data_IF_063177339517
#
_entry.id   IF_063177339517
#
_cell.length_a   1.000
_cell.length_b   1.000
_cell.length_c   1.000
_cell.angle_alpha   90.00
_cell.angle_beta   90.00
_cell.angle_gamma   90.00
#
_symmetry.space_group_name_H-M   'P 1'
#
loop_
_entity.id
_entity.type
_entity.pdbx_description
1 polymer ?
#
# COMPACT_ATOMS: atom_id res chain seq x y z
N UNK A 1 43.97 57.22 19.68
CA UNK A 1 42.46 56.64 20.03
C UNK A 1 41.83 55.36 18.67
N UNK A 2 41.63 54.21 19.35
CA UNK A 2 41.58 53.39 18.44
C UNK A 2 40.68 53.11 18.68
N UNK A 3 39.64 53.34 17.74
CA UNK A 3 38.33 52.58 17.91
C UNK A 3 38.45 51.32 17.35
N UNK A 4 38.20 50.61 18.34
CA UNK A 4 38.07 49.17 18.13
C UNK A 4 36.43 48.57 17.74
N UNK A 5 36.74 48.48 16.80
CA UNK A 5 35.54 47.77 15.39
C UNK A 5 35.35 46.01 15.92
N UNK A 6 34.66 45.70 16.78
CA UNK A 6 34.05 44.13 17.60
C UNK A 6 32.77 44.03 17.43
N UNK A 7 32.00 43.73 16.92
CA UNK A 7 30.41 43.87 17.09
C UNK A 7 29.84 43.41 15.71
N UNK A 8 30.09 43.48 14.70
CA UNK A 8 29.84 43.01 13.56
C UNK A 8 29.72 40.83 13.42
N UNK A 9 30.67 40.41 13.36
CA UNK A 9 30.23 39.40 13.11
C UNK A 9 29.44 38.11 14.07
N UNK A 10 28.87 38.67 14.83
CA UNK A 10 28.33 37.64 15.95
C UNK A 10 26.79 37.68 15.08
N UNK A 11 26.44 38.70 14.50
CA UNK A 11 24.87 38.26 13.54
C UNK A 11 24.74 37.54 12.87
N UNK A 12 25.85 37.84 11.85
CA UNK A 12 25.85 36.33 10.64
C UNK A 12 25.99 35.17 10.89
N UNK A 13 26.38 34.48 11.56
CA UNK A 13 26.20 33.43 12.54
C UNK A 13 24.72 33.04 13.05
N UNK A 14 24.41 34.23 13.66
CA UNK A 14 22.68 33.49 13.98
C UNK A 14 21.56 33.55 12.49
N UNK A 15 21.93 34.23 11.40
CA UNK A 15 21.22 34.21 10.08
C UNK A 15 21.61 32.74 9.29
N UNK A 16 22.58 32.53 9.69
CA UNK A 16 22.87 31.45 8.85
C UNK A 16 22.30 30.39 9.06
N UNK A 17 22.34 30.09 10.47
CA UNK A 17 21.61 28.76 11.41
C UNK A 17 20.54 28.72 11.13
N UNK A 18 19.66 30.15 11.45
CA UNK A 18 18.33 30.24 11.41
C UNK A 18 17.50 29.98 9.91
N UNK A 19 18.26 30.39 8.88
CA UNK A 19 18.03 29.33 7.34
C UNK A 19 18.04 28.12 7.53
N UNK A 20 19.23 27.45 8.11
CA UNK A 20 19.47 26.19 8.19
C UNK A 20 18.53 25.52 9.04
N UNK A 21 18.11 26.02 9.81
CA UNK A 21 16.54 25.54 10.34
C UNK A 21 15.67 25.88 9.64
N UNK A 22 15.27 26.67 9.19
CA UNK A 22 14.24 26.61 8.59
C UNK A 22 14.42 25.84 7.19
N UNK A 23 15.21 25.87 6.56
CA UNK A 23 15.50 24.65 5.35
C UNK A 23 15.30 23.24 6.06
N UNK A 24 15.72 22.73 6.85
CA UNK A 24 15.50 21.77 8.20
C UNK A 24 14.03 21.09 7.75
N UNK A 25 13.36 22.36 8.68
CA UNK A 25 11.96 22.14 8.93
C UNK A 25 11.00 22.29 8.03
N UNK A 26 11.41 22.99 7.06
CA UNK A 26 10.58 23.18 5.72
C UNK A 26 10.93 21.73 5.01
N UNK A 27 11.90 21.38 5.01
CA UNK A 27 11.87 19.97 3.98
C UNK A 27 11.34 18.72 4.69
N UNK A 28 11.42 18.86 6.49
CA UNK A 28 11.04 17.60 7.21
C UNK A 28 9.51 18.06 7.30
N UNK A 29 8.98 18.73 7.29
CA UNK A 29 7.13 19.22 7.33
C UNK A 29 6.90 18.66 5.46
N UNK A 30 7.72 18.99 4.73
CA UNK A 30 7.13 18.33 3.20
C UNK A 30 7.28 16.94 3.34
N UNK A 31 8.14 16.23 3.97
CA UNK A 31 8.47 15.01 4.21
C UNK A 31 6.81 14.31 4.97
N UNK A 32 6.98 14.68 6.00
CA UNK A 32 5.78 14.54 7.10
C UNK A 32 4.29 14.87 6.07
N UNK A 33 4.39 15.37 5.40
CA UNK A 33 3.11 15.74 4.70
C UNK A 33 2.80 14.47 3.89
N UNK A 34 4.12 14.51 2.81
CA UNK A 34 4.18 13.30 2.10
C UNK A 34 3.56 12.16 2.57
N UNK A 35 4.02 12.28 3.93
CA UNK A 35 3.43 10.48 4.65
C UNK A 35 1.64 10.21 4.63
N UNK A 36 1.73 11.70 5.35
CA UNK A 36 0.07 11.37 6.08
C UNK A 36 -0.53 11.35 4.58
N UNK A 37 -0.46 11.92 3.75
CA UNK A 37 -0.79 11.70 1.66
C UNK A 37 -0.49 10.48 1.93
N UNK A 38 -0.01 9.78 1.79
CA UNK A 38 0.46 8.29 1.21
C UNK A 38 -0.45 7.73 2.73
N UNK A 39 -0.17 8.01 3.64
CA UNK A 39 -1.46 6.94 4.60
C UNK A 39 -2.38 6.97 4.28
N UNK A 40 -3.27 8.46 4.39
CA UNK A 40 -4.67 8.67 4.16
C UNK A 40 -4.77 7.93 2.37
N UNK A 41 -4.15 8.11 1.66
CA UNK A 41 -4.62 7.34 0.50
C UNK A 41 -4.74 6.03 0.61
N UNK A 42 -3.77 5.22 1.12
CA UNK A 42 -3.71 3.74 1.45
C UNK A 42 -5.27 3.58 2.39
N UNK A 43 -5.19 4.26 3.42
CA UNK A 43 -6.69 3.99 4.25
C UNK A 43 -7.76 4.57 3.44
N UNK A 44 -8.10 5.04 2.65
CA UNK A 44 -9.26 5.83 1.75
C UNK A 44 -9.55 4.21 0.76
N UNK A 45 -8.14 3.71 0.15
CA UNK A 45 -8.49 3.10 -1.35
C UNK A 45 -8.77 1.55 -0.43
N UNK A 46 -8.50 1.13 0.95
CA UNK A 46 -8.93 -0.14 1.70
C UNK A 46 -10.29 0.42 2.06
N UNK A 47 -10.83 1.31 2.97
CA UNK A 47 -11.84 1.57 3.59
C UNK A 47 -12.86 1.43 2.65
N UNK A 48 -12.89 2.41 1.05
CA UNK A 48 -13.85 2.33 0.00
C UNK A 48 -13.51 1.24 -1.24
N UNK A 49 -13.08 0.06 -0.90
CA UNK A 49 -12.41 -0.73 -1.70
C UNK A 49 -12.00 -0.76 -2.70
N UNK A 50 -11.60 0.79 -3.62
CA UNK A 50 -11.04 0.98 -4.62
C UNK A 50 -9.65 0.06 -5.12
N UNK A 51 -9.92 -0.50 -5.14
CA UNK A 51 -9.08 -2.28 -5.49
C UNK A 51 -8.14 -1.82 -6.75
N UNK A 52 -8.73 -1.19 -8.03
CA UNK A 52 -8.37 -0.94 -9.26
C UNK A 52 -7.12 0.78 -8.84
N UNK A 53 -7.11 1.23 -7.88
CA UNK A 53 -6.76 2.88 -7.35
C UNK A 53 -5.79 2.41 -6.34
N UNK A 54 -4.00 2.83 -6.96
CA UNK A 54 -3.19 2.69 -6.32
C UNK A 54 -2.82 3.93 -5.21
N UNK A 55 -1.94 4.35 -4.15
CA UNK A 55 -1.49 4.90 -3.83
C UNK A 55 -1.17 6.02 -4.88
N UNK A 56 0.00 5.74 -5.01
CA UNK A 56 0.46 6.68 -6.27
C UNK A 56 -0.44 7.71 -7.27
N UNK A 57 -1.07 6.93 -7.26
CA UNK A 57 -2.39 7.49 -8.13
C UNK A 57 -2.68 9.02 -7.58
N UNK A 58 -2.64 9.04 -6.41
CA UNK A 58 -2.96 10.30 -5.13
C UNK A 58 -1.89 10.99 -4.68
N UNK A 59 -0.83 10.46 -5.26
CA UNK A 59 0.10 11.78 -4.54
C UNK A 59 0.25 13.29 -5.31
N UNK A 60 0.01 13.83 -4.22
CA UNK A 60 0.20 15.88 -4.57
C UNK A 60 -1.50 15.69 -4.75
N UNK A 61 -2.74 15.00 -4.45
CA UNK A 61 -3.70 15.20 -4.23
C UNK A 61 -4.10 15.63 -3.31
N UNK A 62 -4.65 17.16 -2.79
CA UNK A 62 -5.06 17.27 -1.64
C UNK A 62 -6.23 16.34 -0.89
N UNK A 63 -6.00 16.34 0.46
CA UNK A 63 -6.52 15.18 1.44
C UNK A 63 -7.79 15.44 1.19
N UNK A 64 -8.64 16.43 1.02
CA UNK A 64 -10.00 17.50 1.03
C UNK A 64 -10.49 16.29 -0.36
N UNK A 65 -9.77 16.49 -1.54
CA UNK A 65 -10.13 16.08 -3.12
C UNK A 65 -9.71 14.53 -2.85
N UNK A 66 -8.97 14.07 -1.90
CA UNK A 66 -8.16 12.49 -2.76
C UNK A 66 -9.79 11.34 -2.82
N UNK A 67 -10.78 11.33 -2.02
CA UNK A 67 -12.11 10.59 -1.87
C UNK A 67 -12.30 10.70 -3.74
N UNK A 68 -13.06 11.93 -3.65
CA UNK A 68 -13.62 12.12 -5.12
C UNK A 68 -12.63 11.94 -5.91
N UNK A 69 -11.13 12.16 -6.25
CA UNK A 69 -10.41 11.71 -7.05
C UNK A 69 -10.33 10.28 -7.31
N UNK A 70 -10.46 9.33 -6.00
CA UNK A 70 -9.99 8.10 -6.05
C UNK A 70 -11.35 7.12 -6.63
N UNK A 71 -12.67 7.71 -6.37
CA UNK A 71 -14.16 7.74 -6.96
C UNK A 71 -13.85 7.71 -8.38
N UNK A 72 -13.58 8.52 -8.93
CA UNK A 72 -13.08 9.11 -10.54
C UNK A 72 -12.29 7.94 -11.00
N UNK A 73 -11.33 7.97 -10.25
CA UNK A 73 -9.83 6.85 -10.77
C UNK A 73 -10.39 5.44 -10.84
N UNK A 74 -11.54 5.00 -10.05
CA UNK A 74 -11.80 3.27 -10.23
C UNK A 74 -12.69 2.91 -10.91
N UNK A 75 -13.86 4.51 -11.46
CA UNK A 75 -14.81 4.47 -12.13
C UNK A 75 -14.20 4.53 -13.45
N UNK A 76 -12.99 5.88 -14.10
CA UNK A 76 -12.67 5.30 -14.92
C UNK A 76 -11.39 3.57 -15.83
N UNK A 77 -11.08 3.52 -14.84
CA UNK A 77 -10.20 1.76 -14.40
C UNK A 77 -11.14 0.89 -15.21
N UNK A 78 -12.76 0.58 -14.04
CA UNK A 78 -13.65 0.24 -14.48
C UNK A 78 -14.33 0.01 -15.99
N UNK A 79 -14.13 1.17 -16.42
CA UNK A 79 -15.00 1.37 -17.30
C UNK A 79 -13.81 1.48 -18.34
N UNK A 80 -12.62 1.22 -18.72
CA UNK A 80 -11.68 0.44 -19.48
C UNK A 80 -11.67 -0.38 -19.97
N UNK A 81 -11.63 -1.36 -18.47
CA UNK A 81 -11.73 -2.57 -17.86
C UNK A 81 -13.00 -3.28 -19.01
N UNK A 82 -13.91 -2.69 -18.56
CA UNK A 82 -15.12 -3.33 -19.13
C UNK A 82 -15.49 -3.07 -20.91
N UNK A 83 -14.60 -1.88 -21.62
CA UNK A 83 -14.45 -1.65 -22.54
C UNK A 83 -13.44 -2.35 -23.36
N UNK A 84 -12.59 -3.05 -22.55
CA UNK A 84 -11.70 -3.93 -23.23
C UNK A 84 -11.81 -5.70 -23.37
N UNK A 85 -12.60 -5.87 -22.08
CA UNK A 85 -13.44 -6.81 -21.78
C UNK A 85 -14.34 -7.57 -23.23
N UNK A 86 -15.20 -6.57 -23.29
CA UNK A 86 -16.61 -6.15 -24.28
C UNK A 86 -15.28 -6.38 -25.81
N UNK A 87 -14.24 -5.49 -26.25
CA UNK A 87 -13.88 -5.85 -27.04
C UNK A 87 -12.97 -7.31 -27.67
N UNK A 88 -12.64 -7.65 -25.85
CA UNK A 88 -12.18 -9.00 -26.13
C UNK A 88 -13.02 -9.85 -26.82
N UNK A 89 -14.40 -9.95 -26.24
CA UNK A 89 -15.45 -10.77 -26.22
C UNK A 89 -16.09 -10.55 -27.28
N UNK A 90 -16.25 -9.66 -27.97
CA UNK A 90 -16.87 -9.41 -29.83
C UNK A 90 -15.90 -10.01 -30.53
N UNK A 91 -14.45 -9.63 -30.27
CA UNK A 91 -13.47 -10.24 -31.02
C UNK A 91 -13.39 -12.13 -31.20
N UNK A 92 -14.30 -12.29 -30.09
CA UNK A 92 -14.54 -14.12 -29.79
C UNK A 92 -15.88 -14.42 -30.41
N UNK A 93 -16.33 -13.72 -31.17
CA UNK A 93 -18.33 -13.89 -31.66
C UNK A 93 -18.89 -14.18 -30.61
N UNK A 94 -18.98 -13.35 -29.75
CA UNK A 94 -20.24 -12.99 -28.86
C UNK A 94 -20.87 -11.96 -29.38
N UNK A 95 -22.07 -11.90 -29.72
CA UNK A 95 -23.04 -10.88 -29.92
C UNK A 95 -24.08 -11.07 -28.83
N UNK A 96 -24.42 -8.93 -28.65
CA UNK A 96 -25.37 -8.83 -27.87
C UNK A 96 -26.03 -9.29 -26.62
N UNK A 97 -26.64 -9.82 -25.88
CA UNK A 97 -27.19 -10.22 -24.95
C UNK A 97 -26.13 -11.36 -24.00
N UNK A 98 -25.06 -12.10 -24.82
CA UNK A 98 -24.78 -12.83 -24.65
C UNK A 98 -23.02 -12.76 -24.32
N UNK A 99 -22.58 -11.36 -24.94
CA UNK A 99 -22.01 -10.36 -25.02
C UNK A 99 -21.89 -9.82 -23.48
N UNK A 100 -22.67 -9.05 -23.20
CA UNK A 100 -22.87 -8.34 -22.35
C UNK A 100 -22.79 -9.29 -21.03
N UNK A 101 -23.55 -10.56 -20.96
CA UNK A 101 -23.48 -11.28 -19.98
C UNK A 101 -22.28 -12.07 -19.32
N UNK A 102 -21.31 -12.28 -20.47
CA UNK A 102 -19.84 -12.76 -20.54
C UNK A 102 -19.16 -11.59 -19.97
N UNK A 103 -19.42 -10.24 -20.58
CA UNK A 103 -18.58 -9.24 -19.89
C UNK A 103 -18.98 -8.91 -18.18
N UNK A 104 -20.20 -9.06 -17.83
CA UNK A 104 -20.55 -8.71 -16.31
C UNK A 104 -19.67 -10.31 -15.40
N UNK A 105 -20.08 -11.25 -16.24
CA UNK A 105 -19.08 -12.70 -15.17
C UNK A 105 -17.69 -12.56 -15.42
N UNK A 106 -16.93 -11.71 -16.25
CA UNK A 106 -15.73 -11.29 -16.25
C UNK A 106 -15.05 -10.64 -15.21
N UNK A 107 -16.46 -9.29 -14.96
CA UNK A 107 -15.72 -8.16 -14.21
C UNK A 107 -16.03 -8.56 -12.86
N UNK A 108 -16.92 -9.62 -12.91
CA UNK A 108 -17.24 -9.91 -11.62
C UNK A 108 -16.27 -10.22 -10.43
N UNK A 109 -15.79 -9.30 -9.11
CA UNK A 109 -15.31 -9.47 -8.53
C UNK A 109 -14.94 -11.06 -7.89
N UNK A 110 -13.67 -12.02 -8.90
CA UNK A 110 -13.59 -13.22 -7.50
C UNK A 110 -13.31 -13.05 -6.31
N UNK A 111 -14.61 -13.64 -5.83
CA UNK A 111 -14.28 -14.00 -4.17
C UNK A 111 -13.21 -14.18 -3.70
N UNK A 112 -11.71 -13.81 -3.97
CA UNK A 112 -10.62 -14.24 -3.39
C UNK A 112 -11.25 -14.17 -1.81
N UNK A 113 -10.91 -15.41 -1.41
CA UNK A 113 -11.07 -15.99 -0.57
C UNK A 113 -10.53 -15.64 0.79
N UNK A 114 -11.36 -14.57 1.80
CA UNK A 114 -11.11 -13.83 2.74
C UNK A 114 -10.61 -14.48 3.55
N UNK A 115 -10.93 -16.24 3.69
CA UNK A 115 -9.32 -16.93 4.40
C UNK A 115 -8.23 -17.10 4.56
N UNK A 116 -7.84 -16.63 2.75
CA UNK A 116 -6.38 -16.68 2.90
C UNK A 116 -5.81 -15.24 3.46
N UNK A 117 -6.16 -14.15 3.80
CA UNK A 117 -5.47 -13.37 4.34
C UNK A 117 -5.99 -13.11 5.88
N UNK A 118 -6.88 -14.18 6.44
CA UNK A 118 -7.29 -14.43 8.01
C UNK A 118 -5.85 -15.43 8.28
N UNK A 119 -5.46 -16.25 7.66
CA UNK A 119 -4.68 -17.03 7.89
C UNK A 119 -3.05 -16.83 7.94
N UNK A 120 -2.76 -15.60 6.94
CA UNK A 120 -1.47 -14.72 6.65
C UNK A 120 -1.33 -13.97 7.81
N UNK A 121 -2.77 -13.06 8.46
CA UNK A 121 -2.73 -12.75 9.83
C UNK A 121 -2.20 -13.74 10.81
N UNK A 122 -2.90 -14.98 11.01
CA UNK A 122 -2.77 -15.59 12.07
C UNK A 122 -1.25 -15.88 12.42
N UNK A 123 -0.84 -16.77 10.98
CA UNK A 123 1.03 -17.19 11.09
C UNK A 123 1.58 -16.10 11.39
N UNK A 124 1.32 -14.72 10.99
CA UNK A 124 2.49 -13.93 12.21
C UNK A 124 1.84 -13.78 13.88
N UNK A 125 1.09 -13.73 14.02
CA UNK A 125 0.65 -13.69 15.56
C UNK A 125 1.20 -15.02 16.43
N UNK A 126 1.58 -16.16 15.65
CA UNK A 126 1.81 -17.30 16.11
C UNK A 126 3.42 -17.55 16.47
N UNK A 127 4.08 -16.43 15.37
CA UNK A 127 5.78 -16.56 15.63
C UNK A 127 6.32 -16.36 16.60
N UNK A 128 5.87 -16.66 18.00
CA UNK A 128 6.29 -16.16 19.37
C UNK A 128 6.26 -17.32 20.31
N UNK A 129 8.10 -17.77 20.01
CA UNK A 129 8.52 -18.97 21.10
C UNK A 129 8.14 -20.47 20.99
N UNK A 130 8.33 -21.35 20.21
CA UNK A 130 7.68 -22.57 20.10
C UNK A 130 9.17 -23.13 20.91
N UNK A 131 8.74 -24.11 22.11
CA UNK A 131 9.82 -25.08 22.40
C UNK A 131 9.37 -26.37 21.91
N UNK A 132 10.20 -27.06 21.70
CA UNK A 132 10.00 -28.17 21.26
C UNK A 132 9.53 -29.21 22.31
N UNK A 133 8.27 -29.68 20.97
CA UNK A 133 7.88 -30.90 21.72
C UNK A 133 8.97 -32.37 21.60
N UNK A 134 8.87 -32.61 22.52
CA UNK A 134 9.86 -33.94 23.38
C UNK A 134 8.99 -35.68 22.56
N UNK A 135 7.91 -35.80 22.07
CA UNK A 135 7.10 -36.66 21.64
C UNK A 135 6.77 -36.92 20.44
N UNK A 136 7.44 -37.93 19.60
CA UNK A 136 7.13 -38.38 18.20
C UNK A 136 6.48 -39.29 17.96
N UNK A 137 6.23 -40.33 19.06
CA UNK A 137 5.21 -41.10 18.82
C UNK A 137 3.45 -41.45 18.09
N UNK A 138 2.92 -40.02 17.96
CA UNK A 138 1.89 -39.72 17.61
C UNK A 138 1.67 -39.37 16.32
N UNK A 139 2.88 -38.58 16.01
CA UNK A 139 2.84 -37.70 14.92
C UNK A 139 2.22 -38.29 13.02
N UNK A 140 1.67 -37.96 12.57
CA UNK A 140 0.75 -37.92 11.45
C UNK A 140 0.51 -36.50 10.84
N UNK A 141 1.16 -36.53 9.71
CA UNK A 141 1.18 -35.71 8.64
C UNK A 141 2.58 -34.65 8.35
N UNK A 142 2.52 -33.23 8.18
CA UNK A 142 3.71 -32.51 8.42
C UNK A 142 4.67 -32.35 9.31
N UNK A 143 3.76 -32.84 10.40
CA UNK A 143 5.03 -32.82 11.64
C UNK A 143 6.09 -33.92 11.44
N UNK A 144 5.84 -35.18 10.84
CA UNK A 144 6.70 -36.00 10.74
C UNK A 144 7.80 -35.64 9.21
N UNK A 145 7.31 -35.06 8.20
CA UNK A 145 8.23 -34.30 7.38
C UNK A 145 9.08 -33.41 8.13
N UNK A 146 8.68 -32.53 9.48
CA UNK A 146 9.54 -31.29 9.40
C UNK A 146 10.90 -32.23 10.21
N UNK A 147 10.38 -33.12 11.22
CA UNK A 147 11.00 -34.29 11.97
C UNK A 147 12.46 -34.61 11.21
N UNK A 148 11.73 -35.40 10.00
CA UNK A 148 12.77 -36.16 9.04
C UNK A 148 13.70 -35.10 8.52
N UNK A 149 13.19 -33.98 8.04
CA UNK A 149 14.33 -32.96 7.30
C UNK A 149 15.56 -32.84 8.45
N UNK A 150 15.15 -32.37 9.80
CA UNK A 150 16.01 -32.60 11.05
C UNK A 150 16.78 -33.63 10.97
N UNK A 151 16.50 -34.81 11.08
CA UNK A 151 17.31 -36.05 11.25
C UNK A 151 18.43 -36.72 10.15
N UNK A 152 18.78 -35.51 9.36
CA UNK A 152 19.55 -36.20 8.04
C UNK A 152 20.67 -35.05 8.02
N UNK A 153 21.26 -34.82 9.15
CA UNK A 153 22.42 -34.31 9.51
C UNK A 153 23.04 -34.95 10.48
#
# INVERSE_FOLDING_TARGET
MDFDGDGLDDVEESGSQLRQKLESTLKENKELANELSGLKARELITEHGYGLVKPEDLQGVNLSEMAERAEALQGERQAMQAELAKDMLAKRGLEGDELERAVNDFLAPEAHDAAAHSRAREVASVGGVSTPASNTQNLMGLDAIDAALRGTG
#
